data_IF_306590470987
#
_entry.id   IF_306590470987
#
_cell.length_a   1.000
_cell.length_b   1.000
_cell.length_c   1.000
_cell.angle_alpha   90.00
_cell.angle_beta   90.00
_cell.angle_gamma   90.00
#
_symmetry.space_group_name_H-M   'P 1'
#
loop_
_entity.id
_entity.type
_entity.pdbx_description
1 polymer ?
#
# COMPACT_ATOMS: atom_id res chain seq x y z
N UNK A 1 33.26 -5.05 0.89
CA UNK A 1 31.93 -3.99 0.83
C UNK A 1 31.00 -3.79 1.93
N UNK A 2 31.63 -2.46 2.75
CA UNK A 2 30.33 -2.49 3.38
C UNK A 2 29.70 -1.81 3.01
N UNK A 3 28.17 -2.65 2.89
CA UNK A 3 27.11 -1.97 2.63
C UNK A 3 26.57 -1.34 3.79
N UNK A 4 26.40 0.37 3.47
CA UNK A 4 25.76 0.93 5.16
C UNK A 4 24.38 0.81 5.04
N UNK A 5 24.19 0.66 7.13
CA UNK A 5 22.50 -0.03 6.75
C UNK A 5 22.00 0.56 6.47
N UNK A 6 21.59 2.07 5.95
CA UNK A 6 20.67 3.10 5.55
C UNK A 6 20.55 3.03 4.11
N UNK A 7 21.38 2.08 2.95
CA UNK A 7 21.33 1.91 1.85
C UNK A 7 20.33 0.12 1.49
N UNK A 8 20.63 -0.79 2.90
CA UNK A 8 20.11 -1.70 2.91
C UNK A 8 18.62 -1.38 2.98
N UNK A 9 17.78 -0.86 4.45
CA UNK A 9 16.79 0.31 4.60
C UNK A 9 15.84 0.65 3.21
N UNK A 10 16.43 1.29 2.70
CA UNK A 10 16.58 1.64 1.12
C UNK A 10 15.78 0.71 0.54
N UNK A 11 16.62 -0.08 0.26
CA UNK A 11 16.45 -1.18 -0.70
C UNK A 11 15.52 -2.36 -0.28
N UNK A 12 15.30 -2.42 1.14
CA UNK A 12 14.10 -3.30 1.67
C UNK A 12 12.62 -2.95 1.49
N UNK A 13 12.96 -1.53 1.57
CA UNK A 13 11.81 -0.49 1.54
C UNK A 13 11.12 -0.78 -0.16
N UNK A 14 11.76 -0.74 -0.88
CA UNK A 14 12.05 -0.32 -2.35
C UNK A 14 11.17 -2.44 -2.72
N UNK A 15 11.67 -3.44 -2.32
CA UNK A 15 11.01 -4.94 -2.07
C UNK A 15 9.97 -5.14 -1.80
N UNK A 16 9.52 -4.32 -0.56
CA UNK A 16 8.25 -3.99 0.04
C UNK A 16 6.89 -3.39 -0.23
N UNK A 17 7.40 -2.15 -1.12
CA UNK A 17 6.16 -1.69 -2.11
C UNK A 17 5.34 -2.93 -2.99
N UNK A 18 4.33 -2.30 -3.22
CA UNK A 18 3.08 -3.29 -3.63
C UNK A 18 2.03 -2.50 -4.46
N UNK A 19 3.01 -2.12 -5.79
CA UNK A 19 1.45 -1.65 -6.75
C UNK A 19 0.78 -2.05 -7.65
N UNK A 20 -0.46 -1.91 -7.65
CA UNK A 20 -1.32 -2.72 -8.14
C UNK A 20 -2.06 -1.67 -8.80
N UNK A 21 -2.16 -2.02 -10.59
CA UNK A 21 -3.26 -0.85 -11.67
C UNK A 21 -4.23 -1.40 -11.29
N UNK A 22 -4.79 -2.58 -10.69
CA UNK A 22 -6.20 -2.22 -10.22
C UNK A 22 -6.38 -2.83 -8.97
N UNK A 23 -6.96 -2.18 -7.88
CA UNK A 23 -7.47 -2.85 -6.65
C UNK A 23 -8.62 -2.00 -6.07
N UNK A 24 -9.40 -2.95 -5.42
CA UNK A 24 -10.38 -2.43 -4.48
C UNK A 24 -10.27 -2.54 -3.23
N UNK A 25 -9.75 -1.29 -2.37
CA UNK A 25 -9.76 -1.01 -1.09
C UNK A 25 -10.97 -0.62 -0.25
N UNK A 26 -11.01 -1.79 0.79
CA UNK A 26 -12.59 -1.38 1.87
C UNK A 26 -12.07 -1.17 3.08
N UNK A 27 -12.89 -0.13 4.12
CA UNK A 27 -12.84 0.49 5.20
C UNK A 27 -13.25 -1.19 5.92
N UNK A 28 -13.89 -2.09 5.76
CA UNK A 28 -14.51 -3.03 6.39
C UNK A 28 -14.02 -4.57 5.71
N UNK A 29 -13.94 -5.38 6.77
CA UNK A 29 -13.60 -7.02 6.40
C UNK A 29 -14.41 -7.81 5.61
N UNK A 30 -15.68 -7.15 5.41
CA UNK A 30 -17.23 -7.89 4.83
C UNK A 30 -17.26 -7.06 3.61
N UNK A 31 -16.16 -6.10 3.19
CA UNK A 31 -16.43 -5.57 1.56
C UNK A 31 -17.49 -4.94 1.55
N UNK A 32 -18.29 -4.35 2.27
CA UNK A 32 -19.45 -3.75 2.03
C UNK A 32 -19.10 -2.03 2.14
N UNK A 33 -18.25 -1.14 2.33
CA UNK A 33 -17.69 -0.04 2.02
C UNK A 33 -16.74 0.27 1.06
N UNK A 34 -16.34 0.40 0.14
CA UNK A 34 -15.75 0.86 -1.08
C UNK A 34 -15.24 2.37 -0.58
N UNK A 35 -13.27 2.32 0.11
CA UNK A 35 -12.89 3.73 -0.17
C UNK A 35 -12.09 3.96 -1.25
N UNK A 36 -11.59 3.40 -2.00
CA UNK A 36 -11.02 3.57 -3.39
C UNK A 36 -11.32 2.22 -4.47
N UNK A 37 -11.20 2.51 -5.66
CA UNK A 37 -11.23 1.46 -6.62
C UNK A 37 -10.40 2.34 -7.93
N UNK A 38 -9.66 1.28 -8.41
CA UNK A 38 -8.17 1.09 -9.47
C UNK A 38 -6.75 1.19 -8.97
N UNK A 39 -5.96 2.37 -9.41
CA UNK A 39 -4.75 1.85 -9.11
C UNK A 39 -4.64 1.91 -7.68
N UNK A 40 -3.25 1.59 -7.21
CA UNK A 40 -3.02 1.80 -5.74
C UNK A 40 -1.64 1.44 -5.50
N UNK A 41 -0.84 2.06 -4.75
CA UNK A 41 0.25 1.52 -3.72
C UNK A 41 0.54 1.78 -2.45
N UNK A 42 0.93 0.04 -1.89
CA UNK A 42 0.82 -0.35 -0.81
C UNK A 42 2.56 0.16 -0.01
N UNK A 43 2.40 0.95 0.96
CA UNK A 43 3.81 0.70 0.94
C UNK A 43 4.49 0.48 2.24
N UNK A 44 5.50 0.14 2.16
CA UNK A 44 6.22 -0.88 3.07
C UNK A 44 5.74 -0.51 4.73
N UNK A 45 4.99 0.34 5.25
CA UNK A 45 4.56 0.80 6.44
C UNK A 45 3.35 0.88 6.12
N UNK A 46 2.70 -0.25 5.64
CA UNK A 46 1.50 -0.16 5.32
C UNK A 46 -0.27 0.76 4.87
N UNK A 47 1.24 2.15 4.49
CA UNK A 47 -0.07 2.49 4.54
C UNK A 47 -0.47 2.21 2.87
N UNK A 48 -1.68 2.94 2.25
CA UNK A 48 -2.11 2.62 0.79
C UNK A 48 -2.02 4.24 0.37
N UNK A 49 -1.65 4.30 -1.11
CA UNK A 49 -1.13 5.70 -1.53
C UNK A 49 -2.10 5.59 -2.83
N UNK A 50 -2.97 6.14 -3.09
CA UNK A 50 -3.84 6.91 -4.34
C UNK A 50 -3.04 7.49 -5.47
N UNK A 51 -3.74 7.12 -6.86
CA UNK A 51 -2.99 8.13 -7.38
C UNK A 51 -2.95 9.76 -7.58
N UNK A 52 -4.18 9.86 -6.72
CA UNK A 52 -4.31 11.76 -6.15
C UNK A 52 -2.94 12.05 -4.97
N UNK A 53 -2.31 11.06 -4.78
CA UNK A 53 -1.48 11.31 -3.78
C UNK A 53 -1.96 11.53 -2.59
N UNK A 54 -3.12 10.81 -2.28
CA UNK A 54 -4.01 10.84 -1.24
C UNK A 54 -3.55 9.60 0.29
N UNK A 55 -3.39 9.34 1.06
CA UNK A 55 -2.92 8.41 1.82
C UNK A 55 -3.57 8.23 2.71
N UNK A 56 -4.60 6.62 2.58
CA UNK A 56 -5.56 5.60 3.51
C UNK A 56 -4.06 5.04 4.89
N UNK A 57 -4.74 5.64 6.15
CA UNK A 57 -4.07 4.73 7.32
C UNK A 57 -4.38 3.20 6.95
N UNK A 58 -3.28 2.40 7.20
CA UNK A 58 -3.13 0.84 7.87
C UNK A 58 -4.46 0.88 8.74
N UNK A 59 -4.69 1.69 9.47
CA UNK A 59 -6.08 1.45 10.78
C UNK A 59 -7.25 1.90 9.50
N UNK A 60 -7.43 2.53 8.99
CA UNK A 60 -8.53 2.62 8.16
C UNK A 60 -9.13 1.40 6.91
N UNK A 61 -8.04 1.03 6.34
CA UNK A 61 -8.09 -0.19 5.59
C UNK A 61 -8.10 -1.62 5.80
N UNK A 62 -9.03 -2.09 5.59
CA UNK A 62 -9.05 -3.97 6.41
C UNK A 62 -9.26 -4.46 5.28
N UNK A 63 -9.65 -4.46 3.88
CA UNK A 63 -9.25 -5.28 3.22
C UNK A 63 -9.09 -4.15 1.47
N UNK A 64 -7.75 -5.32 1.08
CA UNK A 64 -7.67 -4.85 -0.88
C UNK A 64 -7.85 -6.14 -1.14
N UNK A 65 -8.77 -5.91 -2.71
CA UNK A 65 -9.09 -6.86 -3.56
C UNK A 65 -7.66 -6.70 -4.46
N UNK A 66 -7.19 -7.22 -5.25
CA UNK A 66 -6.21 -7.10 -6.04
C UNK A 66 -6.31 -8.16 -7.38
N UNK A 67 -6.39 -7.83 -8.98
CA UNK A 67 -6.68 -8.79 -9.65
C UNK A 67 -5.15 -9.39 -10.02
#
# INVERSE_FOLDING_TARGET
>A
MVVSTDSLWEYLTELLEQEYREAVVYVDAEREAVLHEGPARVLATGWVELPSGRLLSPAAVHHIDTE
#
